data_IF_569749145829
#
_entry.id   IF_569749145829
#
_cell.length_a   1.000
_cell.length_b   1.000
_cell.length_c   1.000
_cell.angle_alpha   90.00
_cell.angle_beta   90.00
_cell.angle_gamma   90.00
#
_symmetry.space_group_name_H-M   'P 1'
#
loop_
_entity.id
_entity.type
_entity.pdbx_description
1 polymer ?
#
# COMPACT_ATOMS: atom_id res chain seq x y z
N UNK A 1 5.92 -12.23 -3.05
CA UNK A 1 6.86 -11.45 -1.82
C UNK A 1 6.88 -10.17 -2.14
N UNK A 2 6.48 -9.24 -0.88
CA UNK A 2 7.49 -7.98 -0.86
C UNK A 2 8.54 -7.95 -0.32
N UNK A 3 9.51 -7.66 -0.96
CA UNK A 3 11.35 -7.85 -0.81
C UNK A 3 12.13 -6.70 -0.05
N UNK A 4 11.00 -5.84 -0.31
CA UNK A 4 11.74 -4.28 0.38
C UNK A 4 11.79 -2.91 -0.09
N UNK A 5 12.50 -2.05 0.30
CA UNK A 5 12.55 -0.59 -0.42
C UNK A 5 13.89 -0.65 -0.80
N UNK A 6 13.92 -0.62 -2.18
CA UNK A 6 15.40 -0.41 -2.89
C UNK A 6 15.99 0.90 -2.77
N UNK A 7 14.79 1.77 -2.28
CA UNK A 7 15.00 3.23 -2.48
C UNK A 7 15.99 3.75 -0.78
N UNK A 8 15.99 2.85 0.05
CA UNK A 8 16.80 2.84 0.96
C UNK A 8 18.20 3.01 1.53
N UNK A 9 18.62 2.26 0.88
CA UNK A 9 19.73 2.41 0.48
C UNK A 9 20.18 1.46 -0.85
N UNK A 10 21.96 1.62 -1.00
CA UNK A 10 22.27 0.27 -2.29
C UNK A 10 22.16 -0.89 -1.83
N UNK A 11 22.40 -1.34 -0.57
CA UNK A 11 22.58 -2.37 0.04
C UNK A 11 20.93 -3.49 -0.16
N UNK A 12 20.32 -2.63 0.27
CA UNK A 12 18.66 -2.75 -0.40
C UNK A 12 18.30 -3.12 -1.36
N UNK A 13 18.79 -2.18 -2.36
CA UNK A 13 18.54 -2.58 -3.72
C UNK A 13 19.14 -3.51 -4.32
N UNK A 14 20.30 -3.80 -3.65
CA UNK A 14 21.07 -5.13 -4.14
C UNK A 14 20.94 -6.27 -3.70
N UNK A 15 20.34 -6.16 -2.23
CA UNK A 15 19.24 -7.48 -1.83
C UNK A 15 18.36 -8.00 -2.57
N UNK A 16 17.13 -6.72 -2.87
CA UNK A 16 15.57 -6.77 -3.70
C UNK A 16 16.28 -7.88 -4.98
N UNK A 17 17.49 -7.30 -5.58
CA UNK A 17 17.92 -7.64 -6.39
C UNK A 17 18.26 -9.11 -6.92
N UNK A 18 19.19 -9.26 -5.78
CA UNK A 18 19.75 -10.80 -5.49
C UNK A 18 18.40 -11.70 -5.46
N UNK A 19 17.42 -11.72 -4.61
CA UNK A 19 15.80 -12.36 -4.30
C UNK A 19 15.23 -12.32 -6.15
N UNK A 20 14.63 -11.49 -6.51
CA UNK A 20 14.88 -11.34 -8.11
C UNK A 20 15.09 -12.35 -8.74
N UNK A 21 16.42 -12.64 -8.95
CA UNK A 21 17.73 -13.49 -9.45
C UNK A 21 17.48 -14.90 -9.09
N UNK A 22 16.89 -15.06 -8.61
CA UNK A 22 16.83 -16.49 -7.69
C UNK A 22 15.47 -17.06 -8.49
N UNK A 23 14.22 -16.40 -8.98
CA UNK A 23 13.72 -16.66 -10.17
C UNK A 23 12.40 -17.65 -9.15
N UNK A 24 12.47 -17.21 -8.17
CA UNK A 24 11.23 -18.12 -6.95
C UNK A 24 9.87 -18.83 -7.72
N UNK A 25 9.01 -19.75 -7.47
CA UNK A 25 7.68 -19.39 -7.75
C UNK A 25 7.04 -18.60 -7.43
N UNK A 26 7.06 -17.21 -7.31
CA UNK A 26 6.12 -16.50 -6.82
C UNK A 26 6.67 -15.18 -7.31
N UNK A 27 5.67 -13.88 -7.43
CA UNK A 27 6.27 -12.95 -7.76
C UNK A 27 6.80 -12.02 -6.49
N UNK A 28 7.58 -11.19 -7.04
CA UNK A 28 8.58 -10.40 -6.67
C UNK A 28 8.07 -8.72 -6.19
N UNK A 29 7.68 -8.79 -5.23
CA UNK A 29 7.26 -6.96 -4.96
C UNK A 29 8.43 -5.71 -4.70
N UNK A 30 8.35 -4.82 -4.98
CA UNK A 30 9.17 -3.87 -4.09
C UNK A 30 8.31 -2.75 -3.33
N UNK A 31 8.85 -2.14 -2.29
CA UNK A 31 7.76 -1.22 -1.83
C UNK A 31 8.53 0.50 -1.89
N UNK A 32 7.58 1.12 -2.27
CA UNK A 32 7.99 2.79 -2.35
C UNK A 32 6.99 3.41 -1.84
N UNK A 33 7.72 4.61 -1.99
CA UNK A 33 6.94 5.89 -1.74
C UNK A 33 6.30 6.76 -2.86
N UNK A 34 5.56 7.54 -2.68
CA UNK A 34 4.82 8.02 -3.90
C UNK A 34 6.08 9.14 -4.48
N UNK A 35 7.34 8.35 -5.01
CA UNK A 35 8.35 8.93 -5.50
C UNK A 35 8.65 8.47 -6.94
N UNK A 36 8.83 9.06 -8.08
CA UNK A 36 9.16 8.82 -9.32
C UNK A 36 10.58 8.26 -9.43
N UNK A 37 11.59 8.52 -8.48
CA UNK A 37 12.77 8.11 -8.23
C UNK A 37 12.72 6.54 -7.62
N UNK A 38 11.73 6.74 -6.83
CA UNK A 38 11.79 4.90 -5.80
C UNK A 38 11.00 3.96 -6.76
N UNK A 39 10.09 4.53 -7.62
CA UNK A 39 9.33 3.67 -8.51
C UNK A 39 10.95 3.11 -9.89
N UNK A 40 11.21 3.98 -9.73
CA UNK A 40 12.17 3.84 -10.88
C UNK A 40 13.32 3.14 -10.26
N UNK A 41 13.89 3.04 -9.16
CA UNK A 41 15.15 2.51 -8.32
C UNK A 41 14.08 0.71 -8.10
N UNK A 42 13.13 0.66 -7.93
CA UNK A 42 12.52 -0.63 -7.57
C UNK A 42 12.03 -1.70 -8.99
N UNK A 43 11.86 -0.45 -10.01
CA UNK A 43 11.99 -1.03 -11.81
C UNK A 43 13.60 -1.33 -12.03
N UNK A 44 14.37 -1.06 -11.51
CA UNK A 44 15.81 -1.38 -12.16
C UNK A 44 15.88 -2.56 -11.20
N UNK A 45 15.54 -2.85 -9.87
CA UNK A 45 16.03 -4.20 -9.76
C UNK A 45 15.28 -5.31 -10.05
N UNK A 46 13.96 -5.18 -11.14
CA UNK A 46 13.44 -5.88 -11.53
C UNK A 46 12.01 -6.82 -11.02
N UNK A 47 11.71 -5.91 -10.11
CA UNK A 47 10.51 -6.41 -9.67
C UNK A 47 9.78 -6.50 -10.54
N UNK A 48 8.26 -7.86 -10.11
CA UNK A 48 6.94 -7.79 -11.15
C UNK A 48 6.08 -6.59 -10.55
N UNK A 49 6.06 -6.32 -9.61
CA UNK A 49 4.98 -5.66 -8.92
C UNK A 49 5.88 -4.27 -8.12
N UNK A 50 4.86 -3.96 -7.42
CA UNK A 50 5.15 -2.10 -6.42
C UNK A 50 4.02 -2.20 -5.76
N UNK A 51 4.19 -2.33 -4.47
CA UNK A 51 3.18 -1.56 -3.41
C UNK A 51 4.13 -0.22 -3.48
N UNK A 52 2.87 1.06 -3.46
CA UNK A 52 3.01 2.24 -3.71
C UNK A 52 2.60 3.13 -2.38
N UNK A 53 3.37 3.58 -1.17
CA UNK A 53 2.77 4.27 -0.21
C UNK A 53 2.37 5.43 -0.26
N UNK A 54 1.41 6.70 0.42
CA UNK A 54 1.21 7.61 0.51
C UNK A 54 0.17 8.10 2.21
N UNK A 55 0.84 9.12 2.55
CA UNK A 55 0.03 9.61 3.79
C UNK A 55 -1.14 9.81 3.42
N UNK A 56 -2.49 9.13 3.97
CA UNK A 56 -4.12 9.49 3.55
C UNK A 56 -4.20 10.46 4.92
N UNK A 57 -3.99 10.04 5.97
CA UNK A 57 -4.28 11.34 7.37
C UNK A 57 -3.91 12.48 6.95
N UNK A 58 -5.07 13.58 6.85
CA UNK A 58 -4.79 15.18 6.54
C UNK A 58 -3.91 15.77 8.00
N UNK A 59 -4.04 15.65 9.29
CA UNK A 59 -2.80 15.87 9.81
C UNK A 59 -1.68 15.32 9.36
N UNK A 60 -1.38 14.30 9.28
CA UNK A 60 0.12 13.45 8.75
C UNK A 60 0.62 14.13 7.60
N UNK A 61 -0.44 14.54 6.48
CA UNK A 61 0.17 14.99 5.16
C UNK A 61 0.89 16.54 5.84
N UNK A 62 -0.36 17.25 6.55
CA UNK A 62 0.24 18.96 6.86
C UNK A 62 0.95 18.77 7.52
N UNK A 63 1.19 17.80 8.96
CA UNK A 63 1.82 18.01 10.02
C UNK A 63 3.61 17.80 9.75
N UNK A 64 3.25 16.17 8.89
CA UNK A 64 4.68 15.67 8.73
C UNK A 64 5.47 15.78 7.88
N UNK A 65 4.73 15.96 7.07
CA UNK A 65 4.69 16.22 5.55
C UNK A 65 5.34 16.92 4.85
N UNK A 66 4.02 18.63 5.60
CA UNK A 66 4.72 19.97 4.64
C UNK A 66 3.73 20.12 4.08
N UNK A 67 2.55 18.93 3.49
CA UNK A 67 1.82 19.46 2.00
C UNK A 67 0.43 19.15 2.08
N UNK A 68 0.03 19.92 1.04
CA UNK A 68 -1.22 20.06 0.53
C UNK A 68 -2.14 18.74 0.55
N UNK A 69 -3.02 18.65 0.29
CA UNK A 69 -4.03 17.80 -0.07
C UNK A 69 -3.86 17.13 -1.65
N UNK A 70 -3.69 18.30 -2.08
CA UNK A 70 -3.35 18.11 -3.83
C UNK A 70 -2.27 17.79 -3.76
N UNK A 71 -0.72 18.01 -3.18
CA UNK A 71 0.34 17.91 -3.26
C UNK A 71 0.15 16.29 -2.95
N UNK A 72 -0.34 15.73 -1.99
CA UNK A 72 -0.41 14.17 -2.16
C UNK A 72 -1.10 13.30 -3.16
N UNK A 73 -2.44 14.26 -3.93
CA UNK A 73 -2.97 13.80 -5.26
C UNK A 73 -1.78 13.63 -6.44
N UNK A 74 -0.99 14.74 -6.53
CA UNK A 74 0.32 14.93 -7.40
C UNK A 74 1.19 13.97 -7.70
N UNK A 75 1.25 13.91 -6.44
CA UNK A 75 2.52 12.61 -6.50
C UNK A 75 2.28 10.99 -6.09
N UNK A 76 1.26 10.84 -6.12
CA UNK A 76 0.35 9.24 -6.18
C UNK A 76 0.14 9.26 -7.29
N UNK A 77 -0.58 10.32 -8.42
CA UNK A 77 -1.17 10.17 -10.11
C UNK A 77 0.46 9.89 -10.96
N UNK A 78 1.37 11.03 -10.30
CA UNK A 78 2.72 10.75 -11.04
C UNK A 78 3.45 9.57 -10.43
N UNK A 79 3.76 9.06 -9.37
CA UNK A 79 4.46 7.48 -8.91
C UNK A 79 3.64 6.30 -9.82
N UNK A 80 2.00 6.18 -9.59
CA UNK A 80 1.50 5.37 -10.04
C UNK A 80 1.89 5.38 -11.99
N UNK A 81 1.58 6.27 -12.29
CA UNK A 81 2.01 6.20 -13.87
C UNK A 81 3.26 5.93 -13.96
N UNK A 82 4.08 6.47 -13.25
CA UNK A 82 5.79 6.02 -13.91
C UNK A 82 5.91 4.56 -13.39
N UNK A 83 5.05 3.34 -12.44
CA UNK A 83 5.01 2.37 -12.11
C UNK A 83 4.13 1.50 -13.53
N UNK A 84 3.27 2.11 -13.94
CA UNK A 84 2.56 1.34 -15.03
C UNK A 84 3.06 1.44 -16.75
N UNK A 85 4.16 2.70 -16.41
CA UNK A 85 4.73 2.86 -17.85
C UNK A 85 6.24 1.95 -17.56
N UNK A 86 6.37 1.46 -16.65
CA UNK A 86 7.43 0.52 -16.12
C UNK A 86 7.61 -1.23 -16.32
N UNK A 87 5.89 -0.80 -16.60
CA UNK A 87 5.15 -2.35 -16.76
C UNK A 87 5.03 -3.15 -15.50
N UNK A 88 4.98 -2.14 -13.90
CA UNK A 88 4.89 -3.39 -12.85
C UNK A 88 3.49 -3.21 -12.50
N UNK A 89 3.15 -4.40 -11.58
CA UNK A 89 1.57 -4.27 -11.20
C UNK A 89 1.82 -3.71 -10.11
N UNK A 90 0.80 -2.63 -9.67
CA UNK A 90 0.57 -1.50 -9.04
C UNK A 90 -0.12 -1.70 -8.11
N UNK A 91 0.13 -1.73 -6.73
CA UNK A 91 -0.66 -1.75 -5.65
C UNK A 91 -0.95 -0.51 -5.01
N UNK A 92 -1.49 0.55 -4.94
CA UNK A 92 -2.23 1.86 -3.90
C UNK A 92 -2.42 1.90 -2.71
N UNK A 93 -1.08 2.24 -1.69
CA UNK A 93 -1.12 1.84 -0.33
C UNK A 93 -1.11 3.35 0.34
N UNK A 94 -2.49 3.42 0.63
CA UNK A 94 -2.95 4.53 1.71
C UNK A 94 -2.63 4.56 2.90
N UNK A 95 -1.27 4.91 3.86
CA UNK A 95 -0.78 4.79 5.15
C UNK A 95 -1.83 5.43 5.81
N UNK A 96 -2.23 5.39 7.12
CA UNK A 96 -3.11 5.62 8.01
C UNK A 96 -4.58 6.25 7.24
N UNK A 97 -5.45 4.94 6.56
CA UNK A 97 -6.23 5.60 6.44
C UNK A 97 -7.19 5.66 7.20
N UNK A 98 -7.31 4.81 8.08
CA UNK A 98 -8.48 4.37 9.26
C UNK A 98 -8.71 5.46 10.04
N UNK A 99 -7.66 6.48 10.25
CA UNK A 99 -8.18 7.63 10.82
C UNK A 99 -8.14 8.99 9.90
N UNK A 100 -8.31 8.51 8.73
CA UNK A 100 -8.56 9.89 8.36
C UNK A 100 -9.54 10.08 7.84
N UNK A 101 -10.27 11.07 7.34
CA UNK A 101 -11.83 11.31 6.76
C UNK A 101 -11.88 10.81 5.51
N UNK A 102 -12.71 9.76 5.78
CA UNK A 102 -13.52 8.85 4.38
C UNK A 102 -13.90 9.43 3.32
N UNK A 103 -14.11 10.51 3.25
CA UNK A 103 -14.52 11.33 2.09
C UNK A 103 -13.52 11.55 1.27
N UNK A 104 -12.70 12.00 2.36
CA UNK A 104 -11.22 12.72 1.39
C UNK A 104 -10.39 11.18 0.84
N UNK A 105 -10.36 10.37 1.85
CA UNK A 105 -9.54 8.87 1.54
C UNK A 105 -10.27 8.41 -0.46
N UNK A 106 -11.29 8.71 -0.02
CA UNK A 106 -12.20 7.85 -0.84
C UNK A 106 -12.29 8.92 -2.53
N UNK A 107 -11.81 10.25 -2.20
CA UNK A 107 -11.51 11.33 -3.38
C UNK A 107 -10.21 11.29 -3.82
N UNK A 108 -9.19 10.75 -2.96
CA UNK A 108 -7.49 10.73 -3.11
C UNK A 108 -8.12 9.56 -4.39
N UNK A 109 -8.52 8.35 -3.81
CA UNK A 109 -8.29 6.59 -4.25
C UNK A 109 -8.86 7.40 -5.61
N UNK A 110 -9.92 7.65 -5.83
CA UNK A 110 -10.44 7.98 -6.95
C UNK A 110 -10.29 9.07 -8.25
N UNK A 111 -9.43 9.66 -7.32
CA UNK A 111 -8.56 10.18 -8.34
C UNK A 111 -7.04 9.60 -8.91
N UNK A 112 -6.20 8.93 -7.69
CA UNK A 112 -5.97 8.20 -8.32
C UNK A 112 -6.21 7.00 -9.52
N UNK A 113 -7.48 6.95 -9.26
CA UNK A 113 -8.05 5.77 -10.51
C UNK A 113 -8.68 5.94 -11.68
N UNK A 114 -8.64 7.51 -11.72
CA UNK A 114 -9.21 8.20 -13.03
C UNK A 114 -7.64 8.90 -13.44
N UNK A 115 -7.02 9.51 -12.44
CA UNK A 115 -5.82 10.14 -13.39
C UNK A 115 -4.39 9.24 -13.45
N UNK A 116 -4.38 8.55 -12.39
CA UNK A 116 -3.10 7.53 -12.04
C UNK A 116 -3.27 6.23 -12.96
N UNK A 117 -2.63 5.60 -11.61
CA UNK A 117 -2.85 3.67 -12.43
C UNK A 117 -2.81 3.01 -11.04
N UNK A 118 -3.82 1.93 -10.69
CA UNK A 118 -3.46 0.98 -10.08
C UNK A 118 -4.28 0.04 -10.28
N UNK A 119 -3.43 -1.33 -10.00
CA UNK A 119 -4.23 -2.70 -10.37
C UNK A 119 -4.69 -3.36 -9.05
N UNK A 120 -4.07 -3.02 -7.84
CA UNK A 120 -5.18 -3.40 -6.57
C UNK A 120 -5.23 -1.84 -5.48
N UNK A 121 -5.91 -2.35 -4.31
CA UNK A 121 -5.81 -1.11 -3.54
C UNK A 121 -5.64 -1.68 -2.31
N UNK A 122 -4.62 -1.30 -1.53
CA UNK A 122 -4.51 -1.51 -0.36
C UNK A 122 -5.43 -1.03 1.06
N UNK A 123 -5.72 -1.08 1.79
CA UNK A 123 -6.51 -1.45 2.66
C UNK A 123 -6.24 -1.38 3.88
N UNK A 124 -5.70 0.53 4.32
CA UNK A 124 -4.51 0.04 5.54
C UNK A 124 -4.71 0.53 7.10
N UNK A 125 -4.78 -0.33 7.61
CA UNK A 125 -4.63 0.15 9.21
C UNK A 125 -3.67 0.18 10.00
N UNK A 126 -2.84 1.20 9.61
CA UNK A 126 -1.57 1.52 10.32
C UNK A 126 -0.98 1.80 11.63
N UNK A 127 -2.04 2.61 12.25
CA UNK A 127 -1.93 1.81 13.91
C UNK A 127 -2.50 0.59 14.62
N UNK A 128 -3.38 -0.03 13.82
CA UNK A 128 -3.88 -1.39 14.35
C UNK A 128 -5.49 -1.27 15.12
N UNK A 129 -5.75 -0.02 15.12
CA UNK A 129 -7.17 0.10 15.83
C UNK A 129 -8.64 0.57 15.30
N UNK A 130 -8.48 -0.47 14.29
CA UNK A 130 -9.89 -1.01 13.92
C UNK A 130 -10.34 -2.20 14.28
N UNK A 131 -11.69 -1.88 14.58
CA UNK A 131 -12.46 -2.89 15.75
C UNK A 131 -13.05 -3.89 14.69
N UNK A 132 -13.08 -5.27 14.73
CA UNK A 132 -13.13 -6.21 13.81
C UNK A 132 -14.36 -6.01 13.14
N UNK A 133 -15.60 -5.67 13.64
CA UNK A 133 -16.79 -5.43 13.63
C UNK A 133 -17.26 -4.64 12.34
N UNK A 134 -16.13 -3.26 12.32
CA UNK A 134 -16.10 -2.03 11.41
C UNK A 134 -15.72 -2.30 10.35
N UNK A 135 -15.08 -3.72 9.86
CA UNK A 135 -14.08 -3.77 8.89
C UNK A 135 -15.12 -4.31 7.65
N UNK A 136 -16.04 -5.21 7.41
CA UNK A 136 -17.18 -4.80 6.55
C UNK A 136 -17.50 -3.87 6.09
N UNK A 137 -17.85 -2.90 7.16
CA UNK A 137 -18.30 -2.07 6.20
C UNK A 137 -17.44 -0.48 5.65
N UNK A 138 -16.45 -0.76 6.20
CA UNK A 138 -15.14 -0.02 5.65
C UNK A 138 -14.65 -0.59 4.43
N UNK A 139 -14.92 -2.13 3.96
CA UNK A 139 -14.78 -3.09 2.82
C UNK A 139 -15.69 -2.62 1.53
N UNK A 140 -16.52 -3.18 2.35
CA UNK A 140 -18.18 -2.16 1.66
C UNK A 140 -18.10 -1.32 1.36
N UNK A 141 -17.83 0.38 1.84
CA UNK A 141 -17.72 1.26 1.62
C UNK A 141 -16.73 1.61 0.61
N UNK A 142 -14.96 0.87 0.13
CA UNK A 142 -14.19 1.19 -0.83
C UNK A 142 -15.31 0.41 -2.32
N UNK A 143 -15.25 -0.58 -1.40
CA UNK A 143 -16.10 -1.43 -3.13
C UNK A 143 -16.76 -1.02 -3.97
N UNK A 144 -18.11 0.02 -3.04
CA UNK A 144 -19.15 0.67 -3.49
C UNK A 144 -18.81 1.84 -4.88
N UNK A 145 -17.39 2.09 -4.47
CA UNK A 145 -16.35 3.70 -5.26
C UNK A 145 -15.59 3.07 -6.21
N UNK A 146 -14.98 1.66 -6.10
CA UNK A 146 -13.44 1.77 -6.87
C UNK A 146 -14.00 -0.02 -7.19
N UNK A 147 -13.98 -0.23 -8.54
CA UNK A 147 -13.98 -1.65 -9.18
C UNK A 147 -12.36 -1.62 -9.46
N UNK A 148 -12.10 -2.46 -8.21
CA UNK A 148 -9.96 -2.72 -8.22
C UNK A 148 -10.06 -4.15 -7.44
N UNK A 149 -9.52 -4.61 -7.39
CA UNK A 149 -9.23 -5.74 -6.39
C UNK A 149 -8.57 -5.16 -5.12
N UNK A 150 -8.95 -5.34 -4.24
CA UNK A 150 -8.65 -5.02 -2.40
C UNK A 150 -7.83 -6.15 -1.93
N UNK A 151 -6.54 -5.10 -1.15
CA UNK A 151 -5.64 -5.78 -0.49
C UNK A 151 -5.93 -5.68 0.80
N UNK A 152 -5.51 -5.66 2.22
CA UNK A 152 -5.89 -6.14 3.40
C UNK A 152 -4.66 -5.71 3.90
N UNK A 153 -3.57 -4.66 4.97
CA UNK A 153 -3.10 -4.58 5.73
C UNK A 153 -3.26 -4.08 6.95
N UNK A 154 -3.46 -4.78 8.12
CA UNK A 154 -3.70 -4.72 9.17
C UNK A 154 -2.53 -4.73 9.81
N UNK A 155 -2.03 -3.59 11.28
CA UNK A 155 -1.39 -3.99 12.01
C UNK A 155 -1.92 -4.25 13.34
N UNK A 156 -1.46 -4.79 14.07
CA UNK A 156 -1.48 -5.99 15.54
C UNK A 156 -1.43 -4.98 16.74
N UNK A 157 -1.18 -3.83 16.91
CA UNK A 157 -0.49 -3.23 18.07
C UNK A 157 -1.36 -3.38 19.15
N UNK A 158 -2.69 -4.05 18.86
CA UNK A 158 -4.25 -3.70 19.55
C UNK A 158 -4.69 -5.30 19.41
N UNK A 159 -3.93 -5.59 19.16
CA UNK A 159 -4.43 -7.71 19.00
C UNK A 159 -4.99 -8.12 18.29
N UNK A 160 -5.48 -7.28 17.43
CA UNK A 160 -7.04 -7.59 16.24
C UNK A 160 -5.70 -7.29 15.08
N UNK A 161 -4.93 -7.61 14.43
CA UNK A 161 -4.31 -7.30 12.95
C UNK A 161 -4.90 -9.06 12.70
N UNK A 162 -5.21 -10.11 12.96
CA UNK A 162 -5.69 -11.33 13.02
C UNK A 162 -7.24 -11.28 12.30
N UNK A 163 -7.64 -10.65 13.64
CA UNK A 163 -9.41 -10.80 13.92
C UNK A 163 -9.53 -9.94 12.19
N UNK A 164 -8.97 -8.65 12.31
CA UNK A 164 -9.08 -8.07 11.42
C UNK A 164 -9.16 -8.24 9.88
N UNK A 165 -7.87 -9.08 9.47
CA UNK A 165 -7.94 -10.02 8.58
C UNK A 165 -8.87 -10.96 8.13
N UNK A 166 -9.21 -11.66 8.78
CA UNK A 166 -10.22 -12.76 8.78
C UNK A 166 -11.31 -12.12 8.51
N UNK A 167 -11.83 -10.94 9.13
CA UNK A 167 -12.52 -10.44 8.52
C UNK A 167 -13.07 -9.27 7.46
N UNK A 168 -11.71 -9.22 7.09
CA UNK A 168 -11.21 -8.11 5.40
C UNK A 168 -11.87 -9.46 4.61
N UNK A 169 -10.87 -10.58 4.51
CA UNK A 169 -11.45 -11.79 3.49
C UNK A 169 -12.45 -11.86 3.70
N UNK A 170 -13.64 -12.07 4.89
CA UNK A 170 -14.92 -12.31 4.75
C UNK A 170 -15.57 -11.53 4.22
N UNK A 171 -15.29 -10.36 4.07
CA UNK A 171 -15.96 -8.98 3.40
C UNK A 171 -15.59 -8.64 1.98
N UNK A 172 -14.72 -10.11 1.25
CA UNK A 172 -14.88 -10.06 0.14
C UNK A 172 -13.11 -9.03 -0.49
N UNK A 173 -12.57 -8.63 0.53
CA UNK A 173 -10.83 -8.63 -0.18
C UNK A 173 -10.30 -10.06 -0.25
N UNK A 174 -9.69 -9.25 -1.39
CA UNK A 174 -8.85 -10.51 -2.55
C UNK A 174 -7.40 -11.10 -1.89
N UNK A 175 -6.90 -10.04 -0.90
CA UNK A 175 -5.59 -10.64 -0.78
C UNK A 175 -5.16 -9.95 0.76
N UNK A 176 -4.89 -10.95 1.47
CA UNK A 176 -4.33 -9.90 2.71
C UNK A 176 -2.24 -10.34 2.73
N UNK A 177 -2.14 -9.21 3.40
CA UNK A 177 -0.72 -8.70 3.73
C UNK A 177 -0.45 -9.40 4.79
N UNK A 178 1.31 -10.08 4.64
CA UNK A 178 0.96 -11.27 6.29
C UNK A 178 2.48 -11.06 6.53
N UNK A 179 2.95 -11.36 8.23
CA UNK A 179 4.64 -11.34 7.70
C UNK A 179 4.66 -12.33 8.79
N UNK A 180 6.12 -12.67 8.33
CA UNK A 180 6.74 -14.81 8.89
C UNK A 180 6.90 -14.64 10.21
N UNK A 181 6.32 -15.05 11.21
CA UNK A 181 6.56 -15.19 12.79
C UNK A 181 5.93 -12.99 13.29
N UNK A 182 5.48 -12.74 12.75
CA UNK A 182 5.25 -11.32 12.95
C UNK A 182 6.56 -9.92 13.04
N UNK A 183 7.27 -11.09 12.07
CA UNK A 183 8.41 -10.19 11.70
C UNK A 183 8.45 -9.04 11.02
N UNK A 184 8.97 -7.56 11.19
CA UNK A 184 8.10 -6.32 10.28
C UNK A 184 8.32 -5.24 10.65
N UNK A 185 7.94 -3.93 10.53
CA UNK A 185 8.23 -2.65 10.90
C UNK A 185 8.45 -2.72 12.65
N UNK A 186 6.52 -3.58 12.90
CA UNK A 186 6.84 -3.87 14.42
C UNK A 186 6.08 -5.49 14.81
N UNK A 187 5.38 -5.36 15.90
CA UNK A 187 5.20 -6.94 16.02
C UNK A 187 3.92 -6.96 15.54
N UNK A 188 3.87 -7.96 14.59
CA UNK A 188 1.97 -7.84 14.25
C UNK A 188 2.18 -7.62 12.65
N UNK A 189 1.30 -8.21 11.46
CA UNK A 189 1.05 -7.69 10.79
C UNK A 189 0.25 -9.34 10.00
#
# INVERSE_FOLDING_TARGET
IEAGMPAVSAEDARAVSKIVKRRLPTEIFGFARCMVDDVKRAADCGVSGIVIEIPSNEEMIREAYGWSLEKAVELSVKATKAAQGAGLYTVFFPIDMTRANIDWVLKLIGQVAADGHMDALAVVDTMGGLAPHTVPYLIDTIKSRIDKPLEVHFHDDFGLGVANSIMGLAAGADVVHTTISACGERAGN
#
